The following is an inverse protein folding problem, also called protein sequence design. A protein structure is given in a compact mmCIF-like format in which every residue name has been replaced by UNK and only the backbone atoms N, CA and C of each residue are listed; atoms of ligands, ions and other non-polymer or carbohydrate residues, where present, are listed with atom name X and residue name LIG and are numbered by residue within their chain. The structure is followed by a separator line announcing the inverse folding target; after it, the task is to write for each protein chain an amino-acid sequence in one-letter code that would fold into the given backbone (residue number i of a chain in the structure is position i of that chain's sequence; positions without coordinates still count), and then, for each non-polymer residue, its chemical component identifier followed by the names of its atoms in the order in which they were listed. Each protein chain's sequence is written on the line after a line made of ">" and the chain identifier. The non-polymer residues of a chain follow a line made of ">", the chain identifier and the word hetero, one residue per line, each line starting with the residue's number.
data_IF_964628295415
#
_entry.id   IF_964628295415
#
_cell.length_a   1.000
_cell.length_b   1.000
_cell.length_c   1.000
_cell.angle_alpha   90.00
_cell.angle_beta   90.00
_cell.angle_gamma   90.00
#
_symmetry.space_group_name_H-M   'P 1'
#
loop_
_entity.id
_entity.type
_entity.pdbx_description
1 polymer ?
#
# COMPACT_ATOMS: atom_id res chain seq x y z
N UNK A 1 -31.23 -5.00 -8.75
CA UNK A 1 -31.95 -4.97 -7.30
C UNK A 1 -31.14 -3.41 -7.07
N UNK A 2 -32.44 -1.98 -7.25
CA UNK A 2 -31.37 -1.13 -7.16
C UNK A 2 -30.82 -0.70 -5.76
N UNK A 3 -30.79 -0.55 -4.29
CA UNK A 3 -30.13 -0.64 -4.02
C UNK A 3 -28.44 -1.31 -3.69
N UNK A 4 -28.31 -2.28 -4.70
CA UNK A 4 -26.85 -3.20 -4.97
C UNK A 4 -26.57 -2.06 -5.91
N UNK A 5 -27.62 -1.31 -6.92
CA UNK A 5 -26.71 -0.88 -8.26
C UNK A 5 -26.29 0.98 -7.83
N UNK A 6 -26.50 0.93 -6.65
CA UNK A 6 -26.41 2.75 -6.19
C UNK A 6 -25.09 2.38 -5.23
N UNK A 7 -25.30 1.24 -4.51
CA UNK A 7 -23.77 1.02 -3.61
C UNK A 7 -23.50 -0.20 -3.91
N UNK A 8 -22.48 -0.74 -4.88
CA UNK A 8 -22.34 -2.07 -5.24
C UNK A 8 -21.29 -2.64 -3.97
N UNK A 9 -20.85 -1.73 -3.32
CA UNK A 9 -19.65 -2.11 -2.37
C UNK A 9 -20.74 -2.81 -0.80
N UNK A 10 -21.59 -1.89 -0.69
CA UNK A 10 -22.38 -2.43 0.52
C UNK A 10 -22.73 -3.89 0.20
N UNK A 11 -22.46 -4.39 -0.80
CA UNK A 11 -23.29 -5.46 -0.96
C UNK A 11 -22.51 -6.84 -2.23
N UNK A 12 -21.61 -6.45 -1.89
CA UNK A 12 -20.40 -7.03 -2.49
C UNK A 12 -19.98 -8.42 -1.41
N UNK A 13 -20.14 -8.21 0.00
CA UNK A 13 -20.11 -8.94 0.45
C UNK A 13 -20.76 -8.58 2.07
N UNK A 14 -21.53 -9.37 2.28
CA UNK A 14 -22.96 -9.27 3.57
C UNK A 14 -21.45 -9.85 4.92
N UNK A 15 -20.73 -8.81 5.30
CA UNK A 15 -19.77 -9.73 6.81
C UNK A 15 -21.17 -9.87 7.75
N UNK A 16 -21.12 -11.08 8.24
CA UNK A 16 -21.61 -10.75 10.00
C UNK A 16 -21.09 -9.80 10.75
N UNK A 17 -22.20 -9.03 11.20
CA UNK A 17 -21.33 -8.07 11.85
C UNK A 17 -20.13 -7.94 12.76
N UNK A 18 -19.26 -7.58 12.36
CA UNK A 18 -17.64 -7.66 12.38
C UNK A 18 -17.69 -6.96 14.09
N UNK A 19 -17.20 -7.34 14.94
CA UNK A 19 -16.83 -7.07 15.94
C UNK A 19 -15.39 -6.26 16.22
N UNK A 20 -14.57 -6.33 15.13
CA UNK A 20 -13.45 -4.91 14.93
C UNK A 20 -13.82 -4.05 14.05
N UNK A 21 -14.86 -3.68 13.87
CA UNK A 21 -15.36 -2.21 13.53
C UNK A 21 -14.74 -0.62 14.72
N UNK A 22 -13.38 -0.91 14.19
CA UNK A 22 -12.90 0.19 15.50
C UNK A 22 -12.99 1.44 14.10
N UNK A 23 -13.84 2.64 14.99
CA UNK A 23 -13.60 3.69 14.03
C UNK A 23 -12.78 3.98 12.88
N UNK A 24 -11.20 3.69 13.40
CA UNK A 24 -10.30 4.04 12.83
C UNK A 24 -9.21 2.46 12.80
N UNK A 25 -8.87 2.52 11.43
CA UNK A 25 -8.38 1.31 10.72
C UNK A 25 -6.97 2.11 9.84
N UNK A 26 -5.77 0.93 9.66
CA UNK A 26 -4.95 1.56 8.72
C UNK A 26 -5.16 1.72 7.80
N UNK A 27 -6.18 0.83 6.77
CA UNK A 27 -6.51 1.77 5.79
C UNK A 27 -6.84 2.58 5.70
N UNK A 28 -7.87 3.70 6.18
CA UNK A 28 -8.26 4.93 6.83
C UNK A 28 -7.75 5.73 7.00
N UNK A 29 -6.82 5.03 7.79
CA UNK A 29 -5.38 6.28 8.12
C UNK A 29 -4.58 6.16 7.25
N UNK A 30 -4.44 5.78 6.33
CA UNK A 30 -3.50 5.50 5.39
C UNK A 30 -3.87 6.70 3.54
N UNK A 31 -5.33 6.08 3.82
CA UNK A 31 -5.84 7.75 3.14
C UNK A 31 -6.11 8.95 4.27
N UNK A 32 -6.16 9.02 4.28
CA UNK A 32 -5.83 10.50 5.17
C UNK A 32 -4.74 11.03 5.80
N UNK A 33 -3.33 9.69 5.41
CA UNK A 33 -2.03 10.42 5.41
C UNK A 33 -1.95 10.92 3.90
N UNK A 34 -2.47 10.47 3.49
CA UNK A 34 -1.81 10.29 1.66
C UNK A 34 -2.74 11.96 1.24
N UNK A 35 -3.62 12.09 1.73
CA UNK A 35 -4.23 13.21 2.01
C UNK A 35 -3.62 14.38 2.31
N UNK A 36 -2.86 14.65 3.71
CA UNK A 36 -2.03 15.25 4.44
C UNK A 36 -0.96 15.16 3.39
N UNK A 37 -0.14 14.34 2.80
CA UNK A 37 1.20 14.21 2.34
C UNK A 37 1.18 14.93 0.77
N UNK A 38 -0.41 14.36 -0.11
CA UNK A 38 -0.29 15.11 -1.49
C UNK A 38 -1.00 17.07 -1.02
N UNK A 39 -0.94 17.07 0.18
CA UNK A 39 -1.49 18.58 0.51
C UNK A 39 -0.56 19.72 0.24
N UNK A 40 0.94 19.03 0.67
CA UNK A 40 2.31 19.18 0.68
C UNK A 40 3.24 19.01 -0.51
N UNK A 41 2.57 18.11 -1.51
CA UNK A 41 3.25 17.51 -3.02
C UNK A 41 2.34 17.58 -3.40
N UNK A 42 2.39 18.42 -4.76
CA UNK A 42 1.67 18.04 -5.77
C UNK A 42 2.28 16.67 -6.82
N UNK A 43 3.27 15.90 -6.99
CA UNK A 43 3.41 15.08 -7.42
C UNK A 43 3.12 14.38 -7.13
N UNK A 44 2.52 13.63 -6.10
CA UNK A 44 1.77 12.60 -5.50
C UNK A 44 0.82 12.05 -6.32
N UNK A 45 0.32 10.93 -6.76
CA UNK A 45 -0.92 10.71 -7.46
C UNK A 45 -1.21 8.99 -6.40
N UNK A 46 -2.79 9.07 -6.61
CA UNK A 46 -3.59 7.96 -5.53
C UNK A 46 -3.86 6.50 -6.62
N UNK A 47 -3.37 5.71 -6.92
CA UNK A 47 -4.18 4.46 -7.85
C UNK A 47 -4.26 3.20 -7.27
N UNK A 48 -5.61 2.75 -7.74
CA UNK A 48 -6.06 1.56 -7.29
C UNK A 48 -6.05 0.81 -8.37
N UNK A 49 -7.14 -0.39 -7.81
CA UNK A 49 -7.49 -1.79 -8.86
C UNK A 49 -8.82 -1.97 -8.16
N UNK A 50 -9.74 -0.95 -8.43
CA UNK A 50 -11.59 -1.07 -8.17
C UNK A 50 -11.49 -1.26 -6.44
N UNK A 51 -10.24 -0.72 -6.16
CA UNK A 51 -10.82 -1.01 -4.20
C UNK A 51 -10.84 0.45 -3.43
N UNK A 52 -10.88 1.23 -3.93
CA UNK A 52 -10.87 3.14 -3.55
C UNK A 52 -11.29 2.54 -1.90
N UNK A 53 -12.27 2.51 -1.88
CA UNK A 53 -13.22 2.45 -0.51
C UNK A 53 -12.47 1.57 0.40
N UNK A 54 -12.03 0.05 0.15
CA UNK A 54 -11.88 -0.38 0.84
C UNK A 54 -9.69 -0.63 1.35
N UNK A 55 -9.78 0.20 0.39
CA UNK A 55 -7.91 0.60 0.85
C UNK A 55 -7.79 2.30 1.49
N UNK A 56 -9.31 2.92 1.47
CA UNK A 56 -9.27 4.47 1.85
C UNK A 56 -8.96 5.52 1.33
N UNK A 57 -8.82 5.11 -0.24
CA UNK A 57 -8.33 6.02 -1.15
C UNK A 57 -9.84 6.64 -1.69
N UNK A 58 -10.83 6.74 -1.22
CA UNK A 58 -11.99 7.24 -1.41
C UNK A 58 -11.57 8.57 -1.05
N UNK A 59 -10.99 8.57 -0.04
CA UNK A 59 -10.93 9.98 0.55
C UNK A 59 -9.97 11.34 -0.29
N UNK A 60 -8.88 10.27 -0.37
CA UNK A 60 -8.15 11.19 -1.96
C UNK A 60 -8.23 11.56 -2.92
N UNK A 61 -9.61 10.74 -3.69
CA UNK A 61 -9.87 10.71 -4.68
C UNK A 61 -10.95 11.79 -5.12
N UNK A 62 -11.82 12.40 -3.46
CA UNK A 62 -12.57 13.29 -3.10
C UNK A 62 -11.99 14.74 -3.45
N UNK A 63 -10.90 14.22 -2.76
CA UNK A 63 -10.13 15.89 -2.94
C UNK A 63 -9.21 15.90 -4.05
N UNK A 64 -8.56 15.18 -4.68
CA UNK A 64 -7.50 15.22 -5.56
C UNK A 64 -8.08 14.53 -6.88
N UNK A 65 -9.21 14.45 -7.69
CA UNK A 65 -9.72 13.99 -8.38
C UNK A 65 -8.65 13.95 -9.52
N UNK A 66 -7.93 15.01 -9.85
CA UNK A 66 -7.31 14.96 -10.86
C UNK A 66 -5.53 14.28 -11.05
N UNK A 67 -5.59 13.58 -9.75
CA UNK A 67 -4.44 12.84 -9.24
C UNK A 67 -4.81 11.47 -9.11
N UNK A 68 -6.29 11.23 -8.79
CA UNK A 68 -6.92 9.74 -8.64
C UNK A 68 -6.75 8.78 -9.68
N UNK A 69 -6.29 7.64 -9.93
CA UNK A 69 -6.83 6.53 -10.89
C UNK A 69 -7.50 5.73 -10.04
N UNK A 70 -8.44 5.35 -10.64
CA UNK A 70 -9.39 3.49 -10.58
C UNK A 70 -8.73 2.82 -11.88
N UNK A 71 -8.08 1.98 -12.25
CA UNK A 71 -8.03 1.31 -13.25
C UNK A 71 -8.84 0.30 -13.77
N UNK A 72 -9.64 -0.02 -12.67
CA UNK A 72 -10.26 -1.49 -12.82
C UNK A 72 -9.99 -2.82 -11.87
N UNK A 73 -10.45 -4.32 -11.97
CA UNK A 73 -9.94 -4.71 -11.27
C UNK A 73 -8.87 -5.51 -12.63
N UNK A 74 -7.51 -4.82 -12.44
CA UNK A 74 -6.44 -4.81 -13.16
C UNK A 74 -5.00 -4.54 -12.50
N UNK A 75 -4.37 -5.44 -11.71
CA UNK A 75 -3.22 -4.77 -10.52
C UNK A 75 -2.40 -4.60 -11.23
N UNK A 76 -2.20 -5.69 -12.43
CA UNK A 76 -0.86 -5.52 -13.26
C UNK A 76 -0.43 -4.29 -14.18
N UNK A 77 -1.93 -4.09 -14.90
CA UNK A 77 -1.97 -2.49 -15.43
C UNK A 77 -1.66 -1.68 -14.53
N UNK A 78 -1.97 -1.44 -13.05
CA UNK A 78 -1.51 -0.30 -12.16
C UNK A 78 -0.46 -0.04 -12.14
N UNK A 79 0.45 -1.74 -11.82
CA UNK A 79 1.87 -1.66 -11.35
C UNK A 79 2.62 -0.58 -12.77
N UNK A 80 2.24 -1.29 -14.26
CA UNK A 80 3.23 -0.58 -15.06
C UNK A 80 2.36 0.88 -15.36
N UNK A 81 1.42 1.21 -15.53
CA UNK A 81 0.85 2.36 -15.46
C UNK A 81 1.21 3.06 -14.71
N UNK A 82 1.64 2.84 -12.55
CA UNK A 82 2.22 3.54 -11.89
C UNK A 82 4.04 3.58 -12.04
N UNK A 83 4.58 2.99 -12.66
CA UNK A 83 5.93 2.91 -13.74
C UNK A 83 5.66 3.70 -14.52
N UNK A 84 4.78 4.14 -15.58
CA UNK A 84 4.97 5.23 -16.11
C UNK A 84 4.55 6.43 -16.04
N UNK A 85 3.60 6.81 -14.50
CA UNK A 85 3.62 8.00 -13.86
C UNK A 85 5.26 8.68 -12.77
N UNK A 86 5.44 7.15 -12.99
CA UNK A 86 7.13 7.67 -11.60
C UNK A 86 8.23 8.23 -12.60
N UNK A 87 7.95 7.49 -14.15
CA UNK A 87 9.36 7.64 -15.52
C UNK A 87 9.16 9.32 -15.15
N UNK A 88 7.70 9.96 -15.54
CA UNK A 88 7.79 11.40 -15.33
C UNK A 88 7.34 12.02 -14.57
N UNK A 89 8.13 11.22 -13.59
CA UNK A 89 8.76 12.82 -12.02
C UNK A 89 7.26 12.50 -11.27
N UNK A 90 5.96 11.93 -11.60
CA UNK A 90 5.10 11.62 -10.22
C UNK A 90 5.49 10.70 -9.38
N UNK A 91 5.22 10.93 -7.90
CA UNK A 91 5.22 10.18 -7.06
C UNK A 91 4.29 9.30 -6.60
N UNK A 92 3.72 8.00 -7.59
CA UNK A 92 2.46 7.43 -7.74
C UNK A 92 2.73 6.49 -6.24
N UNK A 93 1.48 5.86 -5.64
CA UNK A 93 0.85 5.44 -4.21
C UNK A 93 -0.20 4.21 -5.12
N UNK A 94 0.11 3.35 -5.06
CA UNK A 94 -0.55 2.54 -5.77
C UNK A 94 -1.59 1.32 -4.28
N UNK A 95 -2.54 1.71 -4.01
CA UNK A 95 -2.91 0.50 -2.84
C UNK A 95 -3.85 -0.72 -3.71
N UNK A 96 -3.48 -1.89 -2.96
CA UNK A 96 -3.71 -2.80 -3.03
C UNK A 96 -3.73 -4.08 -2.26
N UNK A 97 -4.96 -4.88 -2.03
CA UNK A 97 -4.62 -5.54 -1.16
C UNK A 97 -3.45 -7.11 -1.51
N UNK A 98 -3.17 -7.56 -0.30
CA UNK A 98 -1.94 -8.15 -0.40
C UNK A 98 -1.85 -9.81 -1.37
N UNK A 99 -2.89 -10.12 -1.10
CA UNK A 99 -3.34 -11.50 -2.13
C UNK A 99 -3.50 -11.11 -3.54
N UNK A 100 -3.43 -9.77 -4.07
CA UNK A 100 -4.12 -9.75 -5.11
C UNK A 100 -3.10 -9.05 -5.86
N UNK A 101 -2.06 -8.24 -5.00
CA UNK A 101 -0.45 -8.09 -5.75
C UNK A 101 0.46 -9.16 -6.54
N UNK A 102 0.07 -10.52 -6.05
CA UNK A 102 0.54 -11.75 -6.49
C UNK A 102 0.50 -11.92 -7.60
N UNK A 103 -0.74 -10.88 -8.44
CA UNK A 103 -1.25 -10.78 -9.82
C UNK A 103 0.23 -10.16 -11.07
N UNK A 104 0.38 -9.28 -10.10
CA UNK A 104 1.12 -8.02 -11.12
C UNK A 104 3.04 -8.13 -10.42
N UNK A 105 3.17 -9.62 -9.95
CA UNK A 105 4.71 -9.94 -9.88
C UNK A 105 5.69 -9.34 -10.44
N UNK A 106 5.45 -10.30 -11.82
CA UNK A 106 6.35 -9.63 -13.31
C UNK A 106 6.41 -7.99 -13.23
N UNK A 107 5.43 -7.61 -13.51
CA UNK A 107 4.97 -6.13 -13.84
C UNK A 107 6.19 -5.11 -12.63
N UNK A 108 6.20 -5.91 -11.07
CA UNK A 108 6.42 -5.49 -10.21
C UNK A 108 8.40 -5.26 -10.29
N UNK A 109 8.41 -6.45 -10.53
CA UNK A 109 9.82 -6.62 -11.53
C UNK A 109 10.78 -5.97 -12.45
N UNK A 110 9.87 -6.40 -13.67
CA UNK A 110 10.26 -5.11 -14.45
C UNK A 110 9.76 -3.89 -15.15
N UNK A 111 8.89 -3.50 -14.59
CA UNK A 111 8.16 -2.32 -14.71
C UNK A 111 8.80 -1.32 -13.83
N UNK A 112 9.14 -1.61 -12.63
CA UNK A 112 9.41 -0.78 -11.45
C UNK A 112 10.94 -0.98 -10.86
N UNK A 113 10.95 -2.49 -10.11
CA UNK A 113 12.00 -2.54 -9.67
C UNK A 113 13.32 -2.34 -10.68
N UNK A 114 13.75 -3.24 -11.69
CA UNK A 114 14.57 -2.98 -12.57
C UNK A 114 14.85 -1.67 -13.05
N UNK A 115 14.04 -0.99 -13.29
CA UNK A 115 13.98 0.68 -13.60
C UNK A 115 14.13 1.73 -12.39
N UNK A 116 14.41 0.60 -11.29
CA UNK A 116 14.56 1.60 -10.17
C UNK A 116 13.91 2.75 -9.97
N UNK A 117 11.99 3.07 -10.27
CA UNK A 117 11.26 4.04 -10.28
C UNK A 117 10.43 3.94 -8.81
N UNK A 118 10.46 5.27 -8.74
CA UNK A 118 10.04 5.48 -7.01
C UNK A 118 8.81 5.49 -6.75
N UNK A 119 8.17 4.25 -6.92
CA UNK A 119 6.52 3.71 -6.79
C UNK A 119 6.70 3.55 -5.34
N UNK A 120 5.46 3.61 -4.58
CA UNK A 120 4.91 3.30 -3.55
C UNK A 120 3.98 2.29 -3.32
N UNK A 121 4.25 1.15 -3.39
CA UNK A 121 3.09 0.09 -3.12
C UNK A 121 2.94 0.02 -1.88
N UNK A 122 1.22 0.60 -1.97
CA UNK A 122 0.71 0.50 -0.39
C UNK A 122 -0.49 -0.93 -0.25
N UNK A 123 0.45 -2.04 0.32
CA UNK A 123 0.19 -3.43 0.61
C UNK A 123 -1.23 -3.66 1.49
N UNK A 124 -2.52 -3.58 1.30
CA UNK A 124 -3.60 -3.34 2.51
C UNK A 124 -3.68 -5.27 2.73
N UNK A 125 -4.24 -5.12 3.81
CA UNK A 125 -5.00 -6.70 4.63
C UNK A 125 -3.78 -7.96 4.29
N UNK A 126 -2.47 -7.51 4.85
CA UNK A 126 -1.42 -8.13 4.94
C UNK A 126 -1.71 -8.73 6.55
N UNK A 127 -1.04 -9.96 6.47
CA UNK A 127 -1.41 -10.79 7.61
C UNK A 127 -2.97 -12.10 7.03
N UNK A 128 -3.46 -12.69 8.46
CA UNK A 128 -4.26 -13.02 8.03
C UNK A 128 -5.78 -12.60 8.30
N UNK A 129 -6.58 -12.54 6.81
CA UNK A 129 -7.90 -11.69 7.17
C UNK A 129 -8.81 -12.68 7.72
N UNK A 130 -9.35 -12.18 8.73
CA UNK A 130 -10.00 -13.12 9.42
C UNK A 130 -11.18 -13.26 8.69
N UNK A 131 -12.20 -12.34 8.28
CA UNK A 131 -13.36 -12.30 7.80
C UNK A 131 -13.65 -12.82 6.37
N UNK A 132 -12.88 -12.06 5.39
CA UNK A 132 -12.97 -12.51 3.81
C UNK A 132 -12.28 -13.84 3.05
N UNK A 133 -11.75 -14.48 4.51
CA UNK A 133 -11.58 -16.51 4.21
C UNK A 133 -9.87 -16.43 3.52
N UNK A 134 -9.70 -17.72 3.60
CA UNK A 134 -8.18 -18.15 3.14
C UNK A 134 -8.01 -17.57 1.51
N UNK A 135 -8.74 -16.89 0.79
CA UNK A 135 -8.54 -16.51 -0.11
C UNK A 135 -7.92 -15.02 -0.17
N UNK A 136 -8.01 -14.65 0.55
CA UNK A 136 -7.43 -13.28 1.20
C UNK A 136 -6.24 -13.01 1.95
N UNK A 137 -6.20 -14.17 2.91
CA UNK A 137 -4.88 -13.97 2.89
C UNK A 137 -3.39 -13.55 2.90
N UNK A 138 -3.02 -12.42 3.13
CA UNK A 138 -1.73 -11.84 2.59
C UNK A 138 -0.60 -12.37 3.17
N UNK A 139 0.10 -13.19 3.16
CA UNK A 139 1.00 -13.99 3.79
C UNK A 139 2.26 -14.08 2.81
N UNK A 140 2.41 -14.21 1.59
CA UNK A 140 3.33 -14.04 0.85
C UNK A 140 3.89 -13.26 0.35
N UNK A 141 3.07 -11.69 0.55
CA UNK A 141 3.99 -10.70 0.27
C UNK A 141 5.14 -10.62 0.56
N UNK A 142 5.70 -10.45 1.99
CA UNK A 142 7.31 -9.95 2.23
C UNK A 142 8.04 -11.02 1.71
N UNK A 143 7.75 -12.18 1.41
CA UNK A 143 8.54 -13.39 0.60
C UNK A 143 8.69 -13.18 -1.12
N UNK A 144 7.62 -12.99 -1.48
CA UNK A 144 8.10 -12.43 -3.02
C UNK A 144 8.94 -10.89 -3.15
N UNK A 145 8.62 -9.95 -2.46
CA UNK A 145 9.03 -8.44 -2.48
C UNK A 145 10.73 -8.33 -1.78
N UNK A 146 10.55 -9.21 -0.49
CA UNK A 146 12.16 -9.30 -0.45
C UNK A 146 13.08 -10.54 -1.07
N UNK A 147 12.65 -10.76 -2.40
CA UNK A 147 13.66 -10.82 -3.04
C UNK A 147 13.57 -10.22 -4.23
N UNK A 148 13.18 -9.26 -4.22
CA UNK A 148 13.23 -8.10 -5.54
C UNK A 148 14.40 -7.55 -4.98
N UNK A 149 15.19 -7.13 -5.92
CA UNK A 149 16.60 -6.62 -5.43
C UNK A 149 16.29 -4.81 -5.50
N UNK A 150 16.53 -4.23 -4.67
CA UNK A 150 16.80 -2.75 -5.00
C UNK A 150 15.59 -2.51 -4.38
N UNK A 151 14.43 -3.29 -3.45
CA UNK A 151 12.81 -2.81 -3.25
C UNK A 151 13.11 -2.82 -1.67
N UNK A 152 12.72 -1.76 -1.29
CA UNK A 152 12.50 -1.35 0.31
C UNK A 152 10.79 -1.93 0.56
N UNK A 153 11.47 -2.27 2.06
CA UNK A 153 9.59 -3.02 2.47
C UNK A 153 9.58 -2.66 4.02
N UNK A 154 8.76 -1.70 4.35
CA UNK A 154 8.27 -0.98 5.17
C UNK A 154 6.94 -1.76 6.05
N UNK A 155 7.26 -2.16 7.61
CA UNK A 155 6.12 -2.66 8.21
C UNK A 155 5.58 -2.34 9.28
N UNK A 156 4.63 -0.98 9.32
CA UNK A 156 4.33 -0.55 10.61
C UNK A 156 3.43 -1.29 11.23
N UNK A 157 3.74 -1.09 12.27
CA UNK A 157 2.62 -1.95 13.16
C UNK A 157 1.92 -0.58 14.33
N UNK A 158 2.08 0.51 13.68
CA UNK A 158 1.35 2.01 14.69
C UNK A 158 0.67 2.77 13.27
N UNK A 159 -0.03 3.86 13.96
CA UNK A 159 -0.24 4.97 13.11
C UNK A 159 0.50 5.74 13.19
N UNK A 160 1.11 6.06 13.57
CA UNK A 160 2.55 6.90 13.85
C UNK A 160 3.35 6.55 13.12
N UNK A 161 4.04 5.21 12.72
CA UNK A 161 4.66 4.24 12.25
C UNK A 161 4.68 4.41 10.39
N UNK A 162 3.02 3.98 10.30
CA UNK A 162 2.78 3.94 9.27
C UNK A 162 2.78 5.58 8.78
N UNK A 163 2.62 6.86 9.18
CA UNK A 163 2.92 8.12 8.72
C UNK A 163 3.91 8.41 8.26
N UNK A 164 5.42 7.53 9.23
CA UNK A 164 6.74 8.24 9.03
C UNK A 164 7.09 6.83 7.84
N UNK A 165 6.66 5.84 7.29
CA UNK A 165 7.05 5.20 6.80
C UNK A 165 6.43 6.00 5.09
N UNK A 166 5.32 6.41 5.28
CA UNK A 166 4.96 6.99 4.25
C UNK A 166 5.91 8.35 3.70
N UNK A 167 5.73 9.19 4.94
CA UNK A 167 6.88 10.32 4.65
C UNK A 167 8.41 9.81 4.03
N UNK A 168 8.55 8.90 4.73
CA UNK A 168 10.26 8.24 4.22
C UNK A 168 9.94 8.15 3.06
N UNK A 169 8.51 6.72 2.51
CA UNK A 169 9.07 6.29 0.90
C UNK A 169 8.79 7.23 -0.08
N UNK A 170 8.07 8.29 0.27
CA UNK A 170 7.84 9.94 -0.50
C UNK A 170 9.72 10.13 -0.43
N UNK A 171 10.35 10.35 0.02
CA UNK A 171 11.63 10.72 -0.22
C UNK A 171 12.61 10.03 -0.97
N UNK A 172 12.42 8.57 -0.45
CA UNK A 172 12.67 7.62 -1.23
C UNK A 172 13.00 7.75 -2.90
N UNK A 173 14.12 7.76 -3.60
CA UNK A 173 14.61 7.91 -4.65
C UNK A 173 14.34 6.37 -5.38
N UNK A 174 13.78 5.52 -5.16
CA UNK A 174 13.79 4.18 -4.99
C UNK A 174 12.28 3.31 -5.15
N UNK A 175 12.26 1.92 -5.99
CA UNK A 175 10.56 1.23 -5.69
C UNK A 175 10.57 0.96 -3.89
N UNK A 176 8.99 1.04 -3.23
CA UNK A 176 9.07 0.32 -2.08
C UNK A 176 7.52 0.22 -1.41
N UNK A 177 7.73 -0.68 -0.77
CA UNK A 177 6.26 -1.59 -0.37
C UNK A 177 5.88 -0.85 1.34
N UNK A 178 4.95 -0.71 1.57
CA UNK A 178 4.41 -0.44 2.95
C UNK A 178 3.24 -1.11 2.88
N UNK A 179 3.69 -2.37 4.04
CA UNK A 179 2.45 -3.40 4.41
C UNK A 179 1.76 -3.56 5.82
N UNK A 180 0.52 -3.04 5.48
CA UNK A 180 -0.56 -3.21 7.12
C UNK A 180 -1.39 -4.14 6.71
N UNK A 181 -2.03 -3.98 8.18
CA UNK A 181 -3.32 -4.69 8.16
C UNK A 181 -4.30 -3.53 8.23
N UNK A 182 -5.50 -3.94 7.94
CA UNK A 182 -6.43 -3.44 7.68
C UNK A 182 -7.52 -2.94 9.24
N UNK A 183 -6.67 -3.62 10.34
CA UNK A 183 -7.15 -3.86 11.21
C UNK A 183 -6.71 -2.40 11.89
N UNK A 184 -7.60 -2.13 13.42
CA UNK A 184 -6.74 -1.26 14.39
C UNK A 184 -5.69 -1.46 14.91
N UNK A 185 -4.74 -0.11 15.36
CA UNK A 185 -3.95 0.21 16.08
C UNK A 185 -4.62 -1.52 17.22
N UNK A 186 -3.23 -2.42 17.43
CA UNK A 186 -3.47 -2.83 19.17
C UNK A 186 -2.28 -2.81 19.74
N UNK A 187 -2.38 -1.66 21.01
CA UNK A 187 -2.15 -1.60 21.82
C UNK A 187 -1.02 -2.28 23.09
N UNK A 188 -1.44 -3.34 23.21
CA UNK A 188 -0.52 -4.41 23.52
C UNK A 188 0.50 -4.92 23.02
N UNK A 189 0.54 -5.49 21.87
CA UNK A 189 1.27 -5.43 21.10
C UNK A 189 2.39 -4.25 20.77
N UNK A 190 1.98 -3.57 20.70
CA UNK A 190 3.02 -2.32 20.55
C UNK A 190 3.49 -1.42 21.74
N UNK A 191 2.95 -2.14 23.22
CA UNK A 191 3.83 -2.22 24.08
C UNK A 191 4.59 -3.17 25.03
N UNK A 192 3.68 -4.20 24.44
CA UNK A 192 5.17 -5.52 24.33
C UNK A 192 6.39 -5.76 23.66
N UNK A 193 6.26 -5.76 22.17
CA UNK A 193 6.89 -5.31 21.21
C UNK A 193 8.15 -4.66 21.05
N UNK A 194 7.67 -2.88 21.40
CA UNK A 194 8.09 -2.09 20.91
C UNK A 194 7.66 -1.51 21.80
N UNK A 195 8.02 -1.10 23.05
CA UNK A 195 8.41 -0.61 23.99
C UNK A 195 8.97 1.12 23.97
N UNK A 196 9.92 0.79 22.95
CA UNK A 196 10.69 1.66 22.54
C UNK A 196 10.38 2.36 21.20
N UNK A 197 9.82 1.67 20.44
CA UNK A 197 10.16 2.22 19.01
C UNK A 197 8.98 2.86 18.15
N UNK A 198 8.71 4.23 19.44
CA UNK A 198 8.20 5.32 18.65
C UNK A 198 9.09 6.14 17.80
N UNK A 199 10.15 5.64 17.29
CA UNK A 199 11.24 6.45 16.58
C UNK A 199 11.72 5.42 15.55
N UNK A 200 11.60 3.97 14.99
CA UNK A 200 12.25 3.59 14.38
C UNK A 200 11.14 2.42 13.49
N UNK A 201 11.68 2.77 12.40
CA UNK A 201 11.07 1.72 11.58
C UNK A 201 11.60 0.64 10.89
N UNK A 202 11.03 -0.26 11.19
CA UNK A 202 11.17 -1.86 10.83
C UNK A 202 11.67 -1.92 9.10
N UNK A 203 12.90 -1.10 8.68
CA UNK A 203 13.43 -1.47 7.04
C UNK A 203 13.95 -2.92 6.33
N UNK A 204 13.66 -3.65 5.88
CA UNK A 204 14.10 -4.34 5.03
C UNK A 204 14.32 -3.91 4.16
N UNK A 205 15.96 -3.81 3.37
CA UNK A 205 16.14 -3.31 2.21
C UNK A 205 17.06 -4.56 1.48
N UNK A 206 16.56 -4.96 0.56
CA UNK A 206 17.66 -6.04 -0.13
C UNK A 206 18.76 -5.22 -1.13
N UNK A 207 19.71 -5.66 -0.50
CA UNK A 207 20.91 -4.99 -0.72
C UNK A 207 21.07 -5.12 -2.04
N UNK A 208 21.12 -4.31 -2.93
CA UNK A 208 22.27 -4.83 -5.08
C UNK A 208 23.40 -3.99 -4.78
N UNK A 209 24.76 -5.14 -3.88
CA UNK A 209 25.98 -4.59 -3.85
C UNK A 209 26.01 -3.78 -5.92
N UNK A 210 26.38 -2.65 -5.53
CA UNK A 210 26.72 -2.14 -6.84
C UNK A 210 28.21 -2.65 -6.80
N UNK A 211 28.31 -3.51 -8.08
CA UNK A 211 29.65 -3.95 -8.85
C UNK A 211 30.07 -2.71 -9.25
N UNK A 212 31.22 -1.73 -8.34
CA UNK A 212 31.57 -0.89 -9.12
C UNK A 212 32.60 -1.44 -10.41
N UNK A 213 32.22 -1.03 -11.15
CA UNK A 213 32.99 -1.80 -12.56
C UNK A 213 33.99 -0.66 -12.45
N UNK A 214 34.96 -1.71 -12.11
CA UNK A 214 36.42 -0.98 -12.21
C UNK A 214 36.49 -1.02 -13.97
N UNK A 215 36.99 0.18 -14.58
CA UNK A 215 36.74 0.28 -16.03
C UNK A 215 37.85 -0.06 -16.82
#
# INVERSE_FOLDING_TARGET
>A
YQPAERAPEDYHSVSPGCMCAKDDNFSKKFGEYLVDLASRHDDICGITAAMSEATGLDVFREKYRNRFFDVGIAEEHALTFSAGLAANGMRPFFAVYSSFLQRGYDNLVHDIALQQLPVVVCIDRAGLSAFDGPTHHGIFDVAFISEIPGMALYCPSSFKSLRLAMEEAYLLDAPCAIRYSNCGECEEINRRFYPNSMESLNVAVSDFEKDEKKG
#
